data_IF_469283213169
#
_entry.id   IF_469283213169
#
_cell.length_a   1.000
_cell.length_b   1.000
_cell.length_c   1.000
_cell.angle_alpha   90.00
_cell.angle_beta   90.00
_cell.angle_gamma   90.00
#
_symmetry.space_group_name_H-M   'P 1'
#
loop_
_entity.id
_entity.type
_entity.pdbx_description
1 polymer ?
#
# COMPACT_ATOMS: atom_id res chain seq x y z
N UNK A 1 -29.77 24.55 -11.65
CA UNK A 1 -28.52 23.96 -11.66
C UNK A 1 -28.16 22.13 -11.93
N UNK A 2 -27.52 21.94 -12.42
CA UNK A 2 -27.37 20.51 -13.45
C UNK A 2 -25.87 20.49 -12.13
N UNK A 3 -26.40 19.51 -11.27
CA UNK A 3 -25.28 18.81 -10.53
C UNK A 3 -24.50 18.00 -11.63
N UNK A 4 -23.19 18.28 -12.06
CA UNK A 4 -22.62 17.11 -12.53
C UNK A 4 -22.54 15.73 -12.33
N UNK A 5 -22.91 14.75 -12.92
CA UNK A 5 -22.88 13.83 -12.40
C UNK A 5 -21.46 13.39 -12.75
N UNK A 6 -20.73 13.06 -11.62
CA UNK A 6 -19.34 12.49 -12.41
C UNK A 6 -19.09 11.05 -12.45
N UNK A 7 -17.90 10.72 -12.82
CA UNK A 7 -17.94 9.51 -13.13
C UNK A 7 -18.52 8.64 -12.86
N UNK A 8 -19.46 7.99 -13.43
CA UNK A 8 -20.05 6.87 -13.51
C UNK A 8 -19.76 5.44 -13.79
N UNK A 9 -18.49 4.20 -13.45
CA UNK A 9 -18.52 3.22 -13.97
C UNK A 9 -19.63 2.77 -14.61
N UNK A 10 -19.33 2.11 -15.53
CA UNK A 10 -20.27 1.03 -15.93
C UNK A 10 -20.72 -0.25 -15.17
N UNK A 11 -19.69 -0.77 -14.58
CA UNK A 11 -19.91 -1.73 -13.38
C UNK A 11 -20.09 -1.45 -12.12
N UNK A 12 -20.67 -1.75 -11.16
CA UNK A 12 -20.92 -1.91 -10.20
C UNK A 12 -19.69 -2.00 -9.46
N UNK A 13 -19.60 -0.93 -8.58
CA UNK A 13 -18.22 -1.96 -7.59
C UNK A 13 -19.04 -2.86 -6.78
N UNK A 14 -18.38 -3.93 -6.56
CA UNK A 14 -18.79 -5.01 -6.03
C UNK A 14 -17.78 -5.05 -4.57
N UNK A 15 -19.05 -5.35 -4.19
CA UNK A 15 -17.78 -5.51 -2.64
C UNK A 15 -17.54 -6.69 -1.96
N UNK A 16 -16.15 -6.57 -1.58
CA UNK A 16 -15.51 -7.81 -1.31
C UNK A 16 -16.18 -8.95 -0.08
N UNK A 17 -16.19 -10.09 -0.52
CA UNK A 17 -16.80 -10.97 -0.12
C UNK A 17 -16.45 -11.25 1.46
N UNK A 18 -15.45 -10.68 1.97
CA UNK A 18 -14.98 -10.57 3.58
C UNK A 18 -16.84 -9.55 4.40
N UNK A 19 -17.20 -9.12 3.68
CA UNK A 19 -18.48 -8.04 4.34
C UNK A 19 -19.76 -8.97 3.52
N UNK A 20 -19.66 -10.01 3.13
CA UNK A 20 -20.83 -10.82 3.24
C UNK A 20 -21.52 -11.66 4.07
N UNK A 21 -23.15 -11.59 4.15
CA UNK A 21 -23.45 -12.28 5.03
C UNK A 21 -24.59 -13.11 4.21
N UNK A 22 -24.71 -14.35 4.31
CA UNK A 22 -24.12 -15.43 5.61
C UNK A 22 -22.89 -15.21 5.06
N UNK A 23 -21.75 -15.08 6.14
CA UNK A 23 -20.19 -15.42 5.85
C UNK A 23 -19.46 -16.79 4.61
N UNK A 24 -18.89 -15.81 3.96
CA UNK A 24 -17.96 -17.09 2.66
C UNK A 24 -16.53 -17.48 3.02
N UNK A 25 -16.74 -18.52 3.80
CA UNK A 25 -14.96 -18.30 4.08
C UNK A 25 -13.64 -18.52 2.93
N UNK A 26 -14.41 -19.59 2.02
CA UNK A 26 -13.19 -19.63 1.69
C UNK A 26 -13.49 -18.33 0.12
N UNK A 27 -14.39 -17.99 -0.43
CA UNK A 27 -14.29 -16.97 -1.19
C UNK A 27 -13.77 -15.69 -0.79
N UNK A 28 -13.36 -15.57 0.89
CA UNK A 28 -12.47 -14.34 1.55
C UNK A 28 -11.24 -14.77 1.60
N UNK A 29 -10.96 -15.53 2.13
CA UNK A 29 -9.53 -16.36 1.64
C UNK A 29 -8.78 -16.11 -0.01
N UNK A 30 -9.66 -16.56 -0.92
CA UNK A 30 -9.26 -16.40 -2.00
C UNK A 30 -9.25 -15.01 -2.48
N UNK A 31 -10.19 -14.25 -1.75
CA UNK A 31 -9.95 -12.56 -1.98
C UNK A 31 -9.22 -11.92 -1.52
N UNK A 32 -8.47 -12.40 -0.29
CA UNK A 32 -7.70 -11.89 0.07
C UNK A 32 -6.02 -12.06 -0.52
N UNK A 33 -6.18 -13.50 -1.22
CA UNK A 33 -5.03 -14.30 -1.58
C UNK A 33 -4.47 -13.23 -2.80
N UNK A 34 -5.94 -12.55 -3.34
CA UNK A 34 -5.84 -12.93 -5.06
C UNK A 34 -6.32 -11.28 -5.42
N UNK A 35 -7.19 -10.46 -4.97
CA UNK A 35 -7.80 -9.39 -4.73
C UNK A 35 -6.71 -8.38 -3.69
N UNK A 36 -6.38 -8.94 -2.70
CA UNK A 36 -6.18 -7.72 -1.95
C UNK A 36 -3.96 -7.97 -1.77
N UNK A 37 -3.37 -9.08 -1.65
CA UNK A 37 -2.47 -9.41 -1.38
C UNK A 37 -1.63 -8.91 -3.38
N UNK A 38 -2.27 -9.90 -4.02
CA UNK A 38 -1.37 -10.21 -5.62
C UNK A 38 -1.97 -8.91 -6.18
N UNK A 39 -1.31 -8.24 -7.08
CA UNK A 39 -0.04 -8.61 -6.68
C UNK A 39 1.26 -7.45 -6.06
N UNK A 40 -0.19 -6.23 -5.82
CA UNK A 40 0.45 -4.95 -4.90
C UNK A 40 0.96 -5.22 -3.25
N UNK A 41 -0.26 -5.65 -3.02
CA UNK A 41 -0.36 -6.21 -1.09
C UNK A 41 1.11 -6.98 -0.96
N UNK A 42 1.35 -7.91 -1.85
CA UNK A 42 2.71 -8.85 -1.27
C UNK A 42 4.31 -7.51 -2.13
N UNK A 43 3.88 -6.93 -2.76
CA UNK A 43 4.80 -5.71 -3.58
C UNK A 43 5.29 -4.94 -2.13
N UNK A 44 4.26 -4.39 -1.56
CA UNK A 44 4.27 -3.43 -0.27
C UNK A 44 5.09 -4.23 0.96
N UNK A 45 4.40 -5.24 0.89
CA UNK A 45 4.75 -6.13 2.52
C UNK A 45 6.17 -6.35 1.75
N UNK A 46 6.94 -6.70 0.76
CA UNK A 46 8.11 -7.26 0.61
C UNK A 46 9.11 -5.99 0.63
N UNK A 47 8.72 -4.89 0.52
CA UNK A 47 9.23 -3.16 0.37
C UNK A 47 9.49 -3.08 1.81
N UNK A 48 8.17 -3.39 2.66
CA UNK A 48 8.30 -2.99 4.36
C UNK A 48 9.15 -3.97 4.84
N UNK A 49 9.31 -5.31 4.77
CA UNK A 49 10.33 -6.21 4.67
C UNK A 49 12.05 -6.11 4.70
N UNK A 50 11.92 -6.04 3.47
CA UNK A 50 13.41 -4.93 2.97
C UNK A 50 13.35 -4.16 3.88
N UNK A 51 12.48 -2.81 3.58
CA UNK A 51 13.40 -1.61 4.45
C UNK A 51 13.53 -1.72 6.04
N UNK A 52 12.96 -2.78 6.53
CA UNK A 52 12.97 -2.93 7.84
C UNK A 52 14.29 -3.66 8.32
N UNK A 53 14.66 -4.14 7.49
CA UNK A 53 15.55 -5.60 8.00
C UNK A 53 17.22 -4.79 7.20
N UNK A 54 17.27 -3.94 6.14
CA UNK A 54 17.97 -3.36 5.65
C UNK A 54 18.27 -2.26 5.74
N UNK A 55 17.48 -1.21 5.74
CA UNK A 55 17.21 0.25 5.26
C UNK A 55 16.98 0.94 6.51
N UNK A 56 16.44 0.54 7.96
CA UNK A 56 15.98 1.04 8.74
C UNK A 56 17.19 0.44 10.12
N UNK A 57 17.79 1.99 10.93
CA UNK A 57 19.06 1.58 11.77
C UNK A 57 18.72 1.06 12.82
N UNK A 58 19.44 1.22 13.40
CA UNK A 58 19.44 -0.27 14.97
C UNK A 58 18.55 0.69 15.78
N UNK A 59 17.71 -0.48 16.52
CA UNK A 59 16.55 0.43 17.67
C UNK A 59 17.84 1.00 18.83
N UNK A 60 18.72 1.18 18.88
CA UNK A 60 19.79 1.65 19.54
C UNK A 60 20.13 2.94 19.38
N UNK A 61 19.93 2.96 18.16
CA UNK A 61 20.38 4.07 17.23
C UNK A 61 19.11 5.30 17.72
N UNK A 62 18.34 4.71 17.42
CA UNK A 62 16.39 5.28 17.31
C UNK A 62 16.13 5.37 19.13
N UNK A 63 16.94 5.04 20.02
CA UNK A 63 16.43 5.08 21.34
C UNK A 63 16.33 7.03 21.90
N UNK A 64 17.09 7.63 21.18
CA UNK A 64 16.87 8.66 21.65
C UNK A 64 16.44 9.39 20.17
N UNK A 65 15.75 10.91 20.43
CA UNK A 65 15.44 11.53 18.93
C UNK A 65 16.89 12.50 18.99
N UNK A 66 17.38 11.81 17.13
CA UNK A 66 18.38 12.40 16.61
C UNK A 66 17.70 12.75 15.00
N UNK A 67 18.29 13.89 14.62
CA UNK A 67 17.82 14.25 13.38
C UNK A 67 18.51 13.80 12.45
N UNK A 68 19.34 13.02 12.45
CA UNK A 68 20.54 12.00 11.57
C UNK A 68 19.54 10.57 11.14
N UNK A 69 19.28 9.95 12.24
CA UNK A 69 18.22 8.86 11.88
C UNK A 69 16.98 9.11 11.66
N UNK A 70 16.29 10.32 12.13
CA UNK A 70 15.19 11.04 11.63
C UNK A 70 14.89 11.21 10.34
N UNK A 71 15.90 12.14 9.42
CA UNK A 71 16.13 12.42 8.50
C UNK A 71 16.42 11.14 6.72
N UNK A 72 17.20 10.19 7.45
CA UNK A 72 17.60 8.77 7.06
C UNK A 72 16.49 8.01 6.73
N UNK A 73 15.19 8.04 7.69
CA UNK A 73 14.05 7.58 7.54
C UNK A 73 13.52 8.14 6.61
N UNK A 74 13.30 9.25 6.70
CA UNK A 74 12.53 10.38 6.03
C UNK A 74 12.88 10.54 4.33
N UNK A 75 14.31 10.44 4.50
CA UNK A 75 14.76 10.14 2.68
C UNK A 75 14.67 9.03 2.19
N UNK A 76 14.84 7.88 3.02
CA UNK A 76 14.08 6.66 2.49
C UNK A 76 12.89 6.66 1.63
N UNK A 77 11.80 7.03 2.65
CA UNK A 77 10.48 7.06 2.64
C UNK A 77 10.44 7.84 1.41
N UNK A 78 10.68 8.94 1.04
CA UNK A 78 10.93 9.67 0.12
C UNK A 78 11.56 9.04 -1.29
N UNK A 79 12.07 8.42 -1.28
CA UNK A 79 12.79 7.76 -2.25
C UNK A 79 11.49 6.46 -2.71
N UNK A 80 11.47 6.16 -1.84
CA UNK A 80 10.62 4.85 -1.76
C UNK A 80 9.23 5.14 -2.75
N UNK A 81 8.60 6.19 -2.32
CA UNK A 81 7.41 6.83 -2.83
C UNK A 81 7.88 7.39 -3.97
N UNK A 82 8.51 8.29 -4.53
CA UNK A 82 9.11 8.58 -5.60
C UNK A 82 9.35 7.69 -7.37
N UNK A 83 9.84 6.65 -6.12
CA UNK A 83 10.26 5.68 -7.16
C UNK A 83 9.08 4.75 -7.68
N UNK A 84 8.28 4.27 -6.63
CA UNK A 84 7.39 3.51 -6.61
C UNK A 84 5.78 4.24 -7.11
N UNK A 85 5.64 4.95 -6.32
CA UNK A 85 4.02 5.99 -6.83
C UNK A 85 4.56 6.82 -8.22
N UNK A 86 5.32 7.45 -7.92
CA UNK A 86 6.39 8.13 -9.35
C UNK A 86 6.31 7.83 -10.53
N UNK A 87 7.30 6.57 -9.97
CA UNK A 87 7.45 5.92 -11.37
C UNK A 87 5.63 4.88 -11.89
N UNK A 88 4.81 4.67 -10.93
CA UNK A 88 3.65 4.22 -11.52
C UNK A 88 2.81 5.40 -12.09
N UNK A 89 3.28 6.75 -11.84
CA UNK A 89 2.49 7.50 -12.23
C UNK A 89 2.95 8.11 -13.68
N UNK A 90 4.08 8.02 -13.68
CA UNK A 90 4.88 7.80 -15.39
C UNK A 90 4.51 7.15 -16.09
N UNK A 91 4.32 5.94 -15.58
CA UNK A 91 4.03 4.79 -16.77
C UNK A 91 2.43 4.71 -17.21
N UNK A 92 1.71 5.33 -15.92
CA UNK A 92 0.08 5.12 -16.58
C UNK A 92 -0.58 6.24 -16.80
N UNK A 93 0.83 7.42 -16.95
CA UNK A 93 -0.44 9.04 -17.33
C UNK A 93 0.76 8.85 -18.22
#
# INVERSE_FOLDING_TARGET
MTAQAGYQPLEPIRMPPLYSWPPRPVATLRWIATGLLYPWGLLFIGLAVLSWNLLTPSMGQMRSLSPGWMALIWLRNATLLGLVAGGLHWWLY
#
